data_IF_606418443800
#
_entry.id   IF_606418443800
#
_cell.length_a   1.000
_cell.length_b   1.000
_cell.length_c   1.000
_cell.angle_alpha   90.00
_cell.angle_beta   90.00
_cell.angle_gamma   90.00
#
_symmetry.space_group_name_H-M   'P 1'
#
loop_
_entity.id
_entity.type
_entity.pdbx_description
1 polymer ?
#
# COMPACT_ATOMS: atom_id res chain seq x y z
N UNK A 1 -74.45 -10.09 -14.66
CA UNK A 1 -73.26 -10.74 -14.47
C UNK A 1 -71.94 -10.05 -13.98
N UNK A 2 -71.59 -10.38 -13.08
CA UNK A 2 -70.75 -10.03 -12.27
C UNK A 2 -68.99 -10.10 -12.78
N UNK A 3 -68.40 -9.18 -13.56
CA UNK A 3 -67.11 -8.86 -14.02
C UNK A 3 -66.17 -8.91 -13.17
N UNK A 4 -65.42 -10.86 -13.26
CA UNK A 4 -64.51 -10.98 -12.68
C UNK A 4 -63.13 -9.93 -12.88
N UNK A 5 -62.63 -9.02 -12.06
CA UNK A 5 -61.06 -8.61 -12.81
C UNK A 5 -60.53 -10.41 -12.14
N UNK A 6 -59.69 -10.23 -13.33
CA UNK A 6 -58.32 -11.09 -13.36
C UNK A 6 -57.24 -10.19 -12.86
N UNK A 7 -56.37 -10.38 -11.96
CA UNK A 7 -55.50 -9.84 -11.31
C UNK A 7 -54.43 -9.90 -12.54
N UNK A 8 -53.46 -9.21 -12.93
CA UNK A 8 -52.67 -9.92 -13.24
C UNK A 8 -51.38 -10.83 -12.70
N UNK A 9 -50.74 -11.95 -13.17
CA UNK A 9 -49.81 -12.33 -12.41
C UNK A 9 -48.74 -11.75 -12.25
N UNK A 10 -48.61 -11.76 -10.71
CA UNK A 10 -47.32 -10.97 -10.36
C UNK A 10 -46.18 -11.69 -10.63
N UNK A 11 -44.89 -10.95 -11.10
CA UNK A 11 -43.92 -11.25 -11.69
C UNK A 11 -43.26 -11.88 -10.58
N UNK A 12 -43.05 -13.58 -10.40
CA UNK A 12 -42.45 -14.21 -9.02
C UNK A 12 -40.71 -13.77 -9.32
N UNK A 13 -40.38 -13.81 -10.47
CA UNK A 13 -39.06 -13.68 -10.86
C UNK A 13 -38.31 -12.56 -10.34
N UNK A 14 -38.91 -11.41 -9.74
CA UNK A 14 -38.37 -10.01 -9.30
C UNK A 14 -38.19 -10.08 -7.36
N UNK A 15 -39.07 -11.21 -7.03
CA UNK A 15 -39.41 -11.46 -6.04
C UNK A 15 -38.21 -12.23 -5.60
N UNK A 16 -38.03 -13.43 -6.09
CA UNK A 16 -36.70 -14.34 -5.96
C UNK A 16 -35.65 -13.66 -5.85
N UNK A 17 -35.03 -13.16 -6.59
CA UNK A 17 -33.88 -12.41 -6.82
C UNK A 17 -33.64 -11.19 -6.00
N UNK A 18 -34.64 -10.60 -5.44
CA UNK A 18 -34.25 -9.57 -4.13
C UNK A 18 -34.87 -10.32 -2.91
N UNK A 19 -35.11 -11.24 -2.82
CA UNK A 19 -34.80 -12.67 -1.95
C UNK A 19 -32.99 -13.09 -1.64
N UNK A 20 -32.81 -13.34 -2.91
CA UNK A 20 -31.20 -13.85 -3.00
C UNK A 20 -29.87 -12.86 -3.12
N UNK A 21 -30.47 -11.60 -3.78
CA UNK A 21 -29.35 -10.59 -3.13
C UNK A 21 -29.54 -10.05 -1.71
N UNK A 22 -30.61 -10.07 -1.05
CA UNK A 22 -30.69 -10.01 0.65
C UNK A 22 -29.76 -11.08 1.17
N UNK A 23 -30.09 -12.12 1.10
CA UNK A 23 -29.26 -13.52 1.53
C UNK A 23 -27.56 -13.33 0.97
N UNK A 24 -27.36 -12.69 -0.11
CA UNK A 24 -26.18 -12.17 -0.25
C UNK A 24 -25.32 -11.40 0.76
N UNK A 25 -25.94 -10.05 0.84
CA UNK A 25 -25.47 -9.36 1.94
C UNK A 25 -25.45 -9.70 3.23
N UNK A 26 -26.41 -10.62 3.33
CA UNK A 26 -26.80 -11.18 4.73
C UNK A 26 -25.44 -11.71 5.12
N UNK A 27 -25.01 -13.17 4.41
CA UNK A 27 -24.78 -14.11 4.09
C UNK A 27 -22.11 -13.16 4.48
N UNK A 28 -22.48 -11.79 3.84
CA UNK A 28 -21.68 -10.90 3.94
C UNK A 28 -21.50 -10.26 5.16
N UNK A 29 -22.45 -10.05 6.00
CA UNK A 29 -22.48 -9.32 7.72
C UNK A 29 -22.50 -8.00 7.64
N UNK A 30 -23.25 -7.68 6.27
CA UNK A 30 -23.85 -7.05 6.05
C UNK A 30 -24.79 -6.42 6.62
N UNK A 31 -25.09 -4.62 8.03
CA UNK A 31 -26.14 -4.38 8.42
C UNK A 31 -27.18 -3.77 7.52
N UNK A 32 -27.97 -4.54 7.06
CA UNK A 32 -29.43 -4.77 6.79
C UNK A 32 -30.55 -3.68 7.58
N UNK A 33 -30.04 -2.51 7.02
CA UNK A 33 -31.12 -1.54 8.21
C UNK A 33 -32.56 -1.33 6.99
N UNK A 34 -33.69 -1.87 7.88
CA UNK A 34 -34.95 -1.67 7.58
C UNK A 34 -35.84 -0.31 7.99
N UNK A 35 -35.35 0.60 7.48
CA UNK A 35 -35.84 2.13 7.63
C UNK A 35 -35.48 2.76 6.69
N UNK A 36 -37.26 3.72 6.05
CA UNK A 36 -36.92 4.62 5.58
C UNK A 36 -36.57 5.65 5.61
N UNK A 37 -35.70 6.47 5.14
CA UNK A 37 -34.63 7.54 5.26
C UNK A 37 -35.42 8.61 5.99
N UNK A 38 -37.00 8.92 5.53
CA UNK A 38 -37.77 9.94 6.28
C UNK A 38 -38.34 9.82 7.66
N UNK A 39 -38.65 8.01 7.56
CA UNK A 39 -39.01 7.58 8.76
C UNK A 39 -38.24 7.21 9.69
N UNK A 40 -36.98 7.32 9.61
CA UNK A 40 -35.43 6.54 10.10
C UNK A 40 -35.64 6.75 12.01
N UNK A 41 -36.84 7.59 12.59
CA UNK A 41 -36.96 7.95 13.72
C UNK A 41 -38.31 7.50 14.57
N UNK A 42 -38.99 6.52 13.40
CA UNK A 42 -40.35 6.35 14.19
C UNK A 42 -40.24 4.74 13.89
N UNK A 43 -40.69 4.06 14.79
CA UNK A 43 -41.07 2.62 14.82
C UNK A 43 -41.69 2.60 13.55
N UNK A 44 -41.38 1.83 12.29
CA UNK A 44 -41.94 1.05 11.16
C UNK A 44 -43.28 0.00 11.41
N UNK A 45 -44.89 1.28 11.54
CA UNK A 45 -45.97 0.32 11.06
C UNK A 45 -45.85 0.15 9.54
N UNK A 46 -45.12 -0.67 8.64
CA UNK A 46 -45.10 -1.34 7.45
C UNK A 46 -47.16 -1.39 7.08
N UNK A 47 -47.43 -0.94 6.33
CA UNK A 47 -48.33 -1.11 5.28
C UNK A 47 -48.13 -1.98 4.47
N UNK A 48 -47.91 -3.70 4.22
CA UNK A 48 -47.23 -4.47 3.20
C UNK A 48 -47.82 -4.69 1.55
N UNK A 49 -49.44 -3.76 2.10
CA UNK A 49 -49.49 -3.35 0.05
C UNK A 49 -49.40 -2.23 -0.46
N UNK A 50 -48.72 -1.34 0.15
CA UNK A 50 -48.41 -0.41 -0.84
C UNK A 50 -46.94 -0.14 -0.92
N UNK A 51 -46.12 -1.03 -0.09
CA UNK A 51 -44.41 -0.58 -0.54
C UNK A 51 -43.95 0.46 0.29
N UNK A 52 -45.28 0.95 0.96
CA UNK A 52 -44.07 2.43 1.73
C UNK A 52 -44.37 2.33 2.91
N UNK A 53 -43.45 3.43 3.90
CA UNK A 53 -43.71 3.08 5.43
C UNK A 53 -44.97 3.85 5.70
N UNK A 54 -45.81 3.83 6.87
CA UNK A 54 -46.95 4.56 6.84
C UNK A 54 -47.01 5.98 7.38
N UNK A 55 -45.28 6.33 7.95
CA UNK A 55 -45.18 7.98 7.85
C UNK A 55 -45.44 8.36 6.12
N UNK A 56 -45.02 7.80 5.62
CA UNK A 56 -44.66 8.73 4.17
C UNK A 56 -46.21 8.44 3.44
N UNK A 57 -46.60 7.21 3.63
CA UNK A 57 -48.27 7.14 2.73
C UNK A 57 -49.34 8.36 3.93
N UNK A 58 -48.89 9.22 5.27
CA UNK A 58 -49.48 9.75 5.77
C UNK A 58 -49.81 11.07 5.01
N UNK A 59 -48.27 11.75 4.60
CA UNK A 59 -47.97 12.75 4.08
C UNK A 59 -47.90 12.56 2.84
N UNK A 60 -48.25 11.57 1.95
CA UNK A 60 -48.33 11.12 0.59
C UNK A 60 -46.25 11.82 0.25
N UNK A 61 -45.89 11.16 0.56
CA UNK A 61 -44.64 11.32 0.54
C UNK A 61 -44.11 10.31 -0.33
N UNK A 62 -42.69 10.14 -0.91
CA UNK A 62 -41.58 9.15 -1.84
C UNK A 62 -41.71 8.58 -0.84
N UNK A 63 -41.38 7.17 -0.81
CA UNK A 63 -40.96 6.31 0.19
C UNK A 63 -39.15 5.65 0.06
N UNK A 64 -38.45 5.56 0.66
CA UNK A 64 -37.29 4.79 0.22
C UNK A 64 -37.22 3.48 0.59
N UNK A 65 -38.13 3.35 1.24
CA UNK A 65 -38.28 1.56 2.00
C UNK A 65 -38.41 0.86 0.78
N UNK A 66 -38.52 0.76 -0.76
CA UNK A 66 -38.66 0.35 -2.01
C UNK A 66 -37.52 0.77 -2.91
N UNK A 67 -36.09 -0.18 -3.08
CA UNK A 67 -34.96 0.19 -3.99
C UNK A 67 -35.58 -0.07 -5.16
N UNK A 68 -35.16 0.71 -6.19
CA UNK A 68 -35.44 0.37 -7.46
C UNK A 68 -34.52 -0.83 -7.89
N UNK A 69 -34.86 -1.77 -9.22
CA UNK A 69 -33.96 -2.23 -10.02
C UNK A 69 -32.44 -1.71 -10.70
N UNK A 70 -32.92 -0.32 -10.82
CA UNK A 70 -31.56 0.71 -11.28
C UNK A 70 -30.73 1.51 -10.50
N UNK A 71 -31.45 1.21 -9.27
CA UNK A 71 -30.24 1.28 -7.99
C UNK A 71 -29.72 0.27 -7.83
N UNK A 72 -30.24 -0.65 -7.67
CA UNK A 72 -29.36 -1.91 -7.80
C UNK A 72 -28.44 -2.52 -9.08
N UNK A 73 -28.70 -2.05 -10.26
CA UNK A 73 -27.75 -2.33 -11.46
C UNK A 73 -26.56 -1.06 -11.36
N UNK A 74 -27.11 0.22 -10.64
CA UNK A 74 -25.90 0.96 -10.55
C UNK A 74 -25.08 0.60 -9.22
N UNK A 75 -25.30 -0.10 -8.35
CA UNK A 75 -24.64 -0.57 -7.30
C UNK A 75 -23.38 -1.52 -7.32
N UNK A 76 -24.46 -2.25 -8.61
CA UNK A 76 -23.27 -3.51 -9.36
C UNK A 76 -22.35 -2.94 -10.30
N UNK A 77 -22.45 -2.10 -11.31
CA UNK A 77 -21.85 -1.35 -11.95
C UNK A 77 -20.84 -0.78 -11.01
N UNK A 78 -20.61 0.34 -10.04
CA UNK A 78 -19.70 0.88 -9.16
C UNK A 78 -18.88 -0.52 -8.56
N UNK A 79 -19.92 -1.64 -8.34
CA UNK A 79 -19.35 -2.72 -7.30
C UNK A 79 -17.73 -3.10 -8.75
N UNK A 80 -18.57 -3.41 -9.65
CA UNK A 80 -17.44 -4.03 -10.81
C UNK A 80 -16.76 -3.16 -10.86
N UNK A 81 -16.24 -1.61 -11.35
CA UNK A 81 -15.48 -0.59 -11.51
C UNK A 81 -14.18 -0.34 -10.10
N UNK A 82 -14.95 -0.90 -8.41
CA UNK A 82 -13.92 -0.81 -7.80
C UNK A 82 -13.42 -2.13 -7.94
N UNK A 83 -14.10 -3.03 -8.29
CA UNK A 83 -12.72 -4.58 -8.52
C UNK A 83 -11.59 -4.04 -9.51
N UNK A 84 -11.94 -3.40 -10.56
CA UNK A 84 -11.09 -2.84 -11.48
C UNK A 84 -10.35 -2.22 -11.21
N UNK A 85 -10.40 -1.30 -10.10
CA UNK A 85 -9.48 -0.04 -9.72
C UNK A 85 -8.86 -1.26 -8.89
N UNK A 86 -9.07 -1.98 -7.64
CA UNK A 86 -8.22 -2.70 -7.19
C UNK A 86 -7.43 -3.48 -7.48
N UNK A 87 -7.51 -4.45 -8.74
CA UNK A 87 -7.02 -5.44 -9.70
C UNK A 87 -5.74 -4.91 -10.08
N UNK A 88 -6.07 -3.31 -10.53
CA UNK A 88 -4.78 -2.65 -11.24
C UNK A 88 -4.24 -2.14 -9.98
N UNK A 89 -4.34 -1.78 -8.81
CA UNK A 89 -3.36 -1.04 -7.61
C UNK A 89 -2.75 -2.33 -7.41
N UNK A 90 -3.72 -3.89 -7.16
CA UNK A 90 -2.59 -5.29 -6.88
C UNK A 90 -1.46 -4.96 -7.68
N UNK A 91 -1.93 -4.87 -9.06
CA UNK A 91 -0.68 -5.20 -9.98
C UNK A 91 0.86 -4.19 -9.80
N UNK A 92 0.03 -2.82 -9.94
CA UNK A 92 1.20 -1.87 -9.34
C UNK A 92 1.69 -2.38 -7.56
N UNK A 93 1.14 -2.80 -7.01
CA UNK A 93 1.85 -2.86 -5.49
C UNK A 93 2.87 -4.23 -6.01
N UNK A 94 2.60 -5.30 -6.94
CA UNK A 94 3.24 -6.35 -7.23
C UNK A 94 4.60 -5.80 -7.68
N UNK A 95 4.07 -5.10 -8.94
CA UNK A 95 5.61 -4.41 -9.54
C UNK A 95 6.53 -3.59 -8.61
N UNK A 96 6.14 -2.52 -7.64
CA UNK A 96 6.64 -1.95 -6.94
C UNK A 96 7.61 -3.35 -5.77
N UNK A 97 6.86 -3.98 -5.02
CA UNK A 97 7.64 -5.30 -4.48
C UNK A 97 8.31 -5.89 -5.24
N UNK A 98 8.38 -6.10 -6.61
CA UNK A 98 9.86 -6.86 -7.30
C UNK A 98 10.97 -5.98 -7.46
N UNK A 99 10.73 -4.45 -7.76
CA UNK A 99 11.28 -3.59 -8.20
C UNK A 99 12.41 -3.42 -6.14
N UNK A 100 11.88 -3.42 -5.33
CA UNK A 100 12.16 -3.65 -4.28
C UNK A 100 13.28 -5.04 -3.82
N UNK A 101 12.64 -6.15 -4.39
CA UNK A 101 13.21 -7.64 -4.05
C UNK A 101 14.84 -7.02 -4.93
N UNK A 102 14.47 -6.99 -6.29
CA UNK A 102 15.79 -6.36 -6.99
C UNK A 102 16.87 -5.17 -6.49
N UNK A 103 16.40 -4.16 -5.79
CA UNK A 103 17.30 -3.12 -4.88
C UNK A 103 17.76 -3.83 -3.96
N UNK A 104 16.89 -4.79 -3.29
CA UNK A 104 17.71 -5.72 -2.47
C UNK A 104 19.01 -6.70 -2.46
N UNK A 105 18.71 -7.45 -3.97
CA UNK A 105 19.86 -7.80 -4.50
C UNK A 105 21.34 -7.24 -4.36
N UNK A 106 21.03 -6.01 -5.31
CA UNK A 106 22.17 -5.02 -5.52
C UNK A 106 22.50 -4.79 -4.39
N UNK A 107 21.78 -4.36 -3.32
CA UNK A 107 22.41 -4.07 -2.01
C UNK A 107 23.22 -4.87 -1.93
N UNK A 108 22.70 -6.17 -1.76
CA UNK A 108 23.70 -7.28 -0.97
C UNK A 108 24.90 -7.46 -2.10
N UNK A 109 25.15 -7.59 -3.60
CA UNK A 109 26.12 -7.48 -4.06
C UNK A 109 27.12 -6.31 -3.32
N UNK A 110 26.72 -5.23 -3.17
CA UNK A 110 28.01 -4.22 -3.09
C UNK A 110 28.30 -4.06 -1.73
N UNK A 111 27.37 -4.59 -0.69
CA UNK A 111 27.99 -5.25 1.10
C UNK A 111 28.80 -6.38 0.53
N UNK A 112 28.87 -7.16 0.28
CA UNK A 112 29.55 -8.47 -0.38
C UNK A 112 31.00 -7.75 -1.06
N UNK A 113 30.87 -6.73 -1.56
CA UNK A 113 32.01 -5.87 -2.02
C UNK A 113 32.88 -5.12 -0.63
N UNK A 114 32.07 -4.39 -0.23
CA UNK A 114 32.33 -4.31 0.78
C UNK A 114 33.32 -4.62 2.04
N UNK A 115 32.99 -5.93 2.03
CA UNK A 115 33.29 -7.28 3.53
C UNK A 115 34.58 -7.61 3.04
N UNK A 116 34.87 -7.67 1.03
CA UNK A 116 35.68 -8.03 0.63
C UNK A 116 37.01 -6.76 0.62
N UNK A 117 36.74 -5.95 0.92
CA UNK A 117 37.50 -4.46 0.59
C UNK A 117 38.15 -4.61 2.06
N UNK A 118 37.20 -4.56 2.96
CA UNK A 118 37.68 -4.25 4.80
C UNK A 118 38.38 -5.60 5.15
N UNK A 119 38.77 -6.81 4.26
CA UNK A 119 38.94 -8.26 4.24
C UNK A 119 40.90 -7.88 4.11
N UNK A 120 40.67 -7.53 2.90
CA UNK A 120 42.21 -6.88 2.26
C UNK A 120 42.45 -5.61 3.40
N UNK A 121 41.79 -4.98 3.23
CA UNK A 121 42.38 -3.95 4.54
C UNK A 121 42.95 -4.49 5.55
N UNK A 122 42.50 -5.26 6.52
CA UNK A 122 42.82 -5.74 7.79
C UNK A 122 43.77 -6.03 7.34
N UNK A 123 43.85 -7.31 6.22
CA UNK A 123 45.37 -7.90 5.65
C UNK A 123 46.92 -6.98 5.81
N UNK A 124 46.17 -5.58 4.91
CA UNK A 124 47.27 -5.02 4.87
C UNK A 124 48.06 -4.14 6.21
N UNK A 125 46.88 -4.14 6.73
CA UNK A 125 47.42 -3.31 8.65
C UNK A 125 47.85 -4.53 9.27
N UNK A 126 47.35 -5.66 9.42
CA UNK A 126 48.59 -6.87 9.67
C UNK A 126 49.54 -7.34 9.64
N UNK A 127 50.08 -6.74 7.70
CA UNK A 127 51.32 -7.59 7.52
C UNK A 127 52.11 -5.80 8.07
N UNK A 128 51.85 -4.39 8.44
CA UNK A 128 52.37 -3.50 8.71
C UNK A 128 52.65 -3.43 10.23
N UNK A 129 51.37 -3.81 10.78
CA UNK A 129 51.77 -3.88 12.22
C UNK A 129 52.96 -5.17 12.53
N UNK A 130 52.90 -6.27 12.15
CA UNK A 130 53.79 -6.63 12.10
C UNK A 130 55.39 -6.58 11.75
N UNK A 131 55.46 -5.51 10.80
CA UNK A 131 57.03 -4.82 10.27
C UNK A 131 57.04 -3.96 11.76
N UNK A 132 55.72 -3.31 11.75
CA UNK A 132 56.53 -2.08 12.82
C UNK A 132 57.07 -3.31 14.42
N UNK A 133 56.52 -3.93 14.25
CA UNK A 133 56.85 -4.65 15.71
C UNK A 133 58.13 -5.35 15.66
N UNK A 134 58.25 -5.82 14.34
CA UNK A 134 59.79 -6.30 14.43
C UNK A 134 60.68 -5.93 14.46
N UNK A 135 60.67 -4.26 13.73
CA UNK A 135 61.16 -3.35 13.56
C UNK A 135 61.61 -2.43 14.98
N UNK A 136 60.74 -2.50 15.93
CA UNK A 136 60.32 -2.00 17.29
C UNK A 136 61.32 -3.16 18.79
N UNK A 137 61.60 -4.32 17.97
CA UNK A 137 61.69 -5.33 18.58
C UNK A 137 63.31 -4.75 18.80
N UNK A 138 64.48 -4.08 17.81
CA UNK A 138 65.30 -4.07 17.80
C UNK A 138 66.45 -2.25 17.79
N UNK A 139 65.99 -1.56 19.00
CA UNK A 139 67.02 -0.73 19.35
C UNK A 139 67.36 -0.59 20.70
N UNK A 140 68.31 -1.03 21.47
CA UNK A 140 68.80 -0.23 22.69
C UNK A 140 69.81 1.21 21.93
N UNK A 141 69.49 2.00 22.70
CA UNK A 141 70.06 3.45 22.25
C UNK A 141 71.46 3.50 21.96
N UNK A 142 71.87 3.78 20.58
CA UNK A 142 73.16 4.13 20.72
C UNK A 142 73.16 5.45 19.56
N UNK A 143 73.50 6.17 20.57
CA UNK A 143 73.86 7.73 20.31
C UNK A 143 75.04 7.90 19.11
N UNK A 144 74.73 8.67 18.19
CA UNK A 144 75.55 9.61 17.57
C UNK A 144 74.52 10.95 16.84
N UNK A 145 74.94 12.22 17.18
CA UNK A 145 75.06 13.41 16.67
C UNK A 145 75.86 13.17 14.86
N UNK A 146 75.16 13.94 13.93
CA UNK A 146 75.30 15.47 13.51
C UNK A 146 75.10 15.67 12.28
N UNK A 147 75.15 16.39 11.80
CA UNK A 147 73.98 16.97 10.56
C UNK A 147 74.39 17.05 9.00
N UNK A 148 73.51 17.64 8.10
CA UNK A 148 74.11 18.48 6.86
C UNK A 148 73.90 17.62 5.76
N UNK A 149 72.42 17.68 4.89
CA UNK A 149 72.63 18.87 4.01
C UNK A 149 70.79 18.69 3.17
N UNK A 150 70.52 20.15 3.00
CA UNK A 150 69.79 20.31 2.11
C UNK A 150 69.71 20.37 0.83
N UNK A 151 69.00 20.02 0.14
CA UNK A 151 69.07 20.36 -1.29
C UNK A 151 67.15 21.08 -1.91
N UNK A 152 67.11 22.44 -1.62
CA UNK A 152 66.32 23.00 -2.70
C UNK A 152 65.68 22.94 -3.34
N UNK A 153 64.67 23.44 -3.32
CA UNK A 153 63.43 23.78 -4.27
C UNK A 153 63.50 23.37 -6.03
N UNK A 154 61.90 22.96 -5.88
CA UNK A 154 60.84 22.89 -6.85
C UNK A 154 59.63 23.82 -6.60
N UNK A 155 58.32 24.83 -6.55
CA UNK A 155 57.55 25.36 -6.69
C UNK A 155 56.54 24.83 -7.42
N UNK A 156 55.06 24.81 -6.67
CA UNK A 156 54.17 23.54 -7.29
C UNK A 156 53.19 24.42 -8.55
N UNK A 157 52.20 24.03 -9.19
CA UNK A 157 50.87 24.60 -8.49
C UNK A 157 49.81 23.41 -8.40
N UNK A 158 48.87 24.10 -7.63
CA UNK A 158 47.69 23.52 -6.81
C UNK A 158 46.88 22.92 -8.26
N UNK A 159 46.52 21.58 -7.90
CA UNK A 159 45.13 21.27 -8.41
C UNK A 159 44.22 20.56 -7.65
N UNK A 160 43.36 21.13 -6.76
CA UNK A 160 42.02 20.94 -5.93
C UNK A 160 41.19 21.50 -6.82
N UNK A 161 40.23 20.63 -7.26
CA UNK A 161 38.87 20.98 -7.58
C UNK A 161 38.03 20.70 -6.46
N UNK A 162 37.66 21.90 -5.97
CA UNK A 162 36.36 22.39 -5.12
C UNK A 162 34.95 21.69 -5.48
N UNK A 163 34.47 20.95 -4.88
CA UNK A 163 33.22 20.67 -5.58
C UNK A 163 32.08 21.24 -4.58
N UNK A 164 31.66 22.30 -4.57
CA UNK A 164 30.71 23.24 -4.16
C UNK A 164 29.37 23.72 -5.72
N UNK A 165 28.84 22.58 -5.32
CA UNK A 165 27.29 22.53 -5.96
C UNK A 165 26.71 22.77 -5.03
N UNK A 166 26.03 24.29 -5.18
CA UNK A 166 24.67 24.41 -4.70
C UNK A 166 23.86 25.63 -5.83
#
# INVERSE_FOLDING_TARGET
PSARSVRPPRKESSTAERRNRAMIVQQKGLEMSFRCQRCENVRPSSSTSSGRCAGCIAVKAECSLFVSEEDWERVAAEKQEKRLVLARLEAVSAQAAAATVQARLELAEVEHREMEFARRDLKVLDVQDQASEASGSSTLPTTFETPLADPSYSQAPNLFPDPSFV
#
